data_IF_767068543069
#
_entry.id   IF_767068543069
#
_cell.length_a   1.000
_cell.length_b   1.000
_cell.length_c   1.000
_cell.angle_alpha   90.00
_cell.angle_beta   90.00
_cell.angle_gamma   90.00
#
_symmetry.space_group_name_H-M   'P 1'
#
loop_
_entity.id
_entity.type
_entity.pdbx_description
1 polymer ?
#
# COMPACT_ATOMS: atom_id res chain seq x y z
N UNK A 1 9.36 67.48 14.32
CA UNK A 1 8.66 68.35 12.52
C UNK A 1 9.23 67.33 11.44
N UNK A 2 8.24 66.48 11.13
CA UNK A 2 7.67 65.52 9.98
C UNK A 2 8.44 65.97 8.39
N UNK A 3 8.26 65.92 7.60
CA UNK A 3 7.76 64.97 6.62
C UNK A 3 8.47 63.28 5.95
N UNK A 4 8.19 62.32 6.63
CA UNK A 4 7.73 61.33 6.03
C UNK A 4 7.67 61.40 3.78
N UNK A 5 8.95 60.64 3.87
CA UNK A 5 9.35 60.32 2.51
C UNK A 5 8.76 58.86 1.74
N UNK A 6 7.95 59.03 0.81
CA UNK A 6 7.20 57.72 0.72
C UNK A 6 7.20 57.72 -1.28
N UNK A 7 8.10 56.22 -0.99
CA UNK A 7 8.08 56.21 -2.85
C UNK A 7 7.84 54.63 -2.60
N UNK A 8 6.73 54.49 -3.81
CA UNK A 8 6.33 52.94 -3.86
C UNK A 8 7.41 52.37 -4.90
N UNK A 9 7.41 50.50 -4.79
CA UNK A 9 7.95 49.90 -5.61
C UNK A 9 7.87 48.88 -5.05
N UNK A 10 6.56 48.23 -5.50
CA UNK A 10 6.17 46.58 -5.17
C UNK A 10 6.86 45.85 -6.05
N UNK A 11 8.02 45.11 -5.75
CA UNK A 11 8.75 43.78 -6.30
C UNK A 11 7.69 43.01 -6.92
N UNK A 12 7.32 42.81 -8.26
CA UNK A 12 6.75 41.97 -8.76
C UNK A 12 7.34 40.62 -8.31
N UNK A 13 6.56 39.95 -7.40
CA UNK A 13 6.79 38.26 -7.27
C UNK A 13 6.21 37.91 -8.75
N UNK A 14 7.33 37.08 -9.28
CA UNK A 14 7.23 36.30 -10.39
C UNK A 14 6.06 35.52 -10.27
N UNK A 15 5.07 35.04 -10.31
CA UNK A 15 4.35 34.13 -10.45
C UNK A 15 4.85 33.27 -11.34
N UNK A 16 5.26 31.97 -10.70
CA UNK A 16 5.42 30.70 -11.49
C UNK A 16 3.84 30.37 -12.09
N UNK A 17 3.35 30.37 -12.77
CA UNK A 17 2.65 30.23 -14.06
C UNK A 17 2.60 28.70 -14.47
N UNK A 18 2.14 28.28 -13.39
CA UNK A 18 2.28 26.32 -13.44
C UNK A 18 1.66 26.53 -15.00
N UNK A 19 2.06 26.21 -15.97
CA UNK A 19 1.61 26.39 -17.25
C UNK A 19 0.17 25.66 -17.67
N UNK A 20 -0.88 26.28 -18.20
CA UNK A 20 -2.01 25.85 -18.41
C UNK A 20 -1.88 23.98 -19.08
N UNK A 21 -2.69 23.67 -18.43
CA UNK A 21 -2.72 22.09 -19.10
C UNK A 21 -3.31 22.11 -20.22
N UNK A 22 -2.39 22.05 -21.39
CA UNK A 22 -3.24 21.71 -22.77
C UNK A 22 -4.66 20.61 -22.14
N UNK A 23 -5.31 21.26 -22.29
CA UNK A 23 -6.94 20.01 -22.33
C UNK A 23 -7.36 19.72 -23.59
N UNK A 24 -6.03 18.92 -24.30
CA UNK A 24 -6.30 17.83 -25.68
C UNK A 24 -5.11 16.41 -25.97
N UNK A 25 -5.08 16.06 -24.75
CA UNK A 25 -4.17 15.05 -25.28
C UNK A 25 -4.35 13.85 -24.54
N UNK A 26 -5.48 13.47 -24.36
CA UNK A 26 -6.16 11.93 -24.10
C UNK A 26 -5.65 10.83 -24.88
N UNK A 27 -4.56 10.52 -24.97
CA UNK A 27 -4.39 8.87 -25.02
C UNK A 27 -5.53 8.21 -24.62
N UNK A 28 -6.29 7.45 -25.47
CA UNK A 28 -7.10 6.60 -25.06
C UNK A 28 -6.80 5.38 -24.09
N UNK A 29 -7.66 5.50 -22.78
CA UNK A 29 -6.96 4.20 -21.70
C UNK A 29 -7.77 3.22 -22.01
N UNK A 30 -6.88 2.08 -22.73
CA UNK A 30 -6.83 0.99 -22.95
C UNK A 30 -8.06 0.55 -21.64
N UNK A 31 -8.73 -0.87 -21.95
CA UNK A 31 -10.02 -1.03 -21.53
C UNK A 31 -9.12 -2.30 -20.00
N UNK A 32 -9.84 -1.81 -18.69
CA UNK A 32 -9.04 -2.79 -17.72
C UNK A 32 -9.30 -3.89 -17.76
N UNK A 33 -8.07 -5.27 -18.07
CA UNK A 33 -7.96 -6.22 -18.49
C UNK A 33 -7.80 -7.28 -17.85
N UNK A 34 -8.15 -6.84 -16.46
CA UNK A 34 -8.19 -7.41 -14.89
C UNK A 34 -9.63 -8.43 -14.36
N UNK A 35 -9.56 -9.51 -13.68
CA UNK A 35 -10.93 -10.17 -13.61
C UNK A 35 -11.05 -9.74 -12.45
N UNK A 36 -12.78 -9.10 -12.74
CA UNK A 36 -13.67 -9.08 -11.99
C UNK A 36 -13.99 -9.89 -11.11
N UNK A 37 -13.76 -9.86 -9.45
CA UNK A 37 -14.29 -10.42 -8.93
C UNK A 37 -15.20 -9.94 -8.22
N UNK A 38 -16.49 -10.55 -8.76
CA UNK A 38 -17.86 -10.02 -8.35
C UNK A 38 -18.04 -10.48 -6.27
N UNK A 39 -18.57 -9.64 -5.58
CA UNK A 39 -18.42 -10.28 -4.01
C UNK A 39 -19.62 -8.95 -3.49
N UNK A 40 -20.30 -9.19 -2.55
CA UNK A 40 -21.60 -8.43 -1.91
C UNK A 40 -20.80 -7.46 -1.21
N UNK A 41 -21.15 -6.00 -1.35
CA UNK A 41 -20.69 -4.84 -1.23
C UNK A 41 -19.73 -4.94 0.31
N UNK A 42 -20.43 -5.44 1.43
CA UNK A 42 -19.83 -5.72 2.95
C UNK A 42 -18.54 -6.63 2.79
N UNK A 43 -18.56 -7.68 2.03
CA UNK A 43 -17.13 -8.44 1.69
C UNK A 43 -16.30 -7.25 1.09
N UNK A 44 -16.71 -6.00 0.15
CA UNK A 44 -15.72 -5.48 -0.74
C UNK A 44 -15.25 -4.54 0.58
N UNK A 45 -15.63 -4.01 1.24
CA UNK A 45 -15.13 -3.17 1.93
C UNK A 45 -14.55 -3.74 3.58
N UNK A 46 -14.88 -5.08 3.76
CA UNK A 46 -13.83 -5.59 4.64
C UNK A 46 -12.57 -5.69 4.14
N UNK A 47 -12.47 -6.51 2.38
CA UNK A 47 -11.45 -6.39 2.23
C UNK A 47 -10.38 -5.69 1.82
N UNK A 48 -11.11 -4.13 1.57
CA UNK A 48 -10.15 -3.06 1.19
C UNK A 48 -9.64 -2.62 2.46
N UNK A 49 -10.73 -2.51 3.50
CA UNK A 49 -9.92 -2.46 5.16
C UNK A 49 -8.89 -3.15 5.39
N UNK A 50 -8.93 -4.12 5.03
CA UNK A 50 -7.24 -5.18 5.08
C UNK A 50 -6.26 -4.74 4.69
N UNK A 51 -6.97 -4.32 3.24
CA UNK A 51 -5.39 -4.40 2.08
C UNK A 51 -5.06 -2.49 2.66
N UNK A 52 -5.72 -2.03 3.09
CA UNK A 52 -5.26 -0.58 4.05
C UNK A 52 -4.34 -0.79 5.07
N UNK A 53 -5.15 -1.26 5.82
CA UNK A 53 -4.01 -1.61 6.67
C UNK A 53 -2.74 -2.47 6.72
N UNK A 54 -2.88 -3.49 5.72
CA UNK A 54 -1.48 -4.39 5.03
C UNK A 54 -0.48 -2.70 4.60
N UNK A 55 -0.89 -2.10 3.87
CA UNK A 55 -0.29 -1.11 3.20
C UNK A 55 0.57 -0.03 4.52
N UNK A 56 -0.35 0.08 5.51
CA UNK A 56 0.13 0.98 6.99
C UNK A 56 1.08 0.23 7.44
N UNK A 57 0.83 -1.18 7.20
CA UNK A 57 2.17 -1.92 8.55
C UNK A 57 3.41 -1.60 7.78
N UNK A 58 2.86 -1.87 5.89
CA UNK A 58 4.19 -2.16 5.20
C UNK A 58 5.01 -0.95 5.25
N UNK A 59 4.40 0.03 5.57
CA UNK A 59 4.75 1.86 5.53
C UNK A 59 5.85 1.82 7.05
N UNK A 60 5.14 1.04 8.33
CA UNK A 60 6.01 1.01 9.24
C UNK A 60 6.99 0.05 9.41
N UNK A 61 6.66 -0.99 8.27
CA UNK A 61 7.84 -2.10 8.61
C UNK A 61 9.10 -1.16 7.75
N UNK A 62 8.73 -0.39 6.51
CA UNK A 62 9.76 -0.03 6.03
C UNK A 62 10.59 1.09 6.97
N UNK A 63 10.23 2.11 7.67
CA UNK A 63 10.51 2.77 8.23
C UNK A 63 11.22 2.29 9.50
N UNK A 64 11.08 1.19 10.50
CA UNK A 64 11.49 0.34 11.58
C UNK A 64 12.83 -0.35 10.52
N UNK A 65 12.85 -1.03 9.50
CA UNK A 65 14.21 -1.17 8.57
C UNK A 65 15.14 -0.35 8.33
N UNK A 66 15.03 0.94 7.79
CA UNK A 66 15.31 2.11 7.92
C UNK A 66 16.33 2.53 9.35
N UNK A 67 15.53 2.68 10.47
CA UNK A 67 16.05 2.97 11.73
C UNK A 67 16.94 1.40 12.44
N UNK A 68 16.86 0.20 11.34
CA UNK A 68 17.35 -0.85 12.03
C UNK A 68 16.75 -1.69 12.73
N UNK A 69 15.74 -1.40 13.29
CA UNK A 69 15.19 -2.00 14.04
C UNK A 69 14.36 -3.63 13.82
N UNK A 70 14.98 -4.31 13.29
CA UNK A 70 14.16 -5.20 12.38
C UNK A 70 13.33 -6.63 13.21
N UNK A 71 13.41 -6.32 14.74
CA UNK A 71 12.86 -7.89 15.42
C UNK A 71 11.40 -6.89 15.50
N UNK A 72 11.83 -5.00 15.70
CA UNK A 72 9.80 -4.93 16.01
C UNK A 72 8.99 -4.59 14.29
N UNK A 73 10.46 -4.61 13.37
CA UNK A 73 9.62 -4.84 12.23
C UNK A 73 8.68 -6.49 11.86
N UNK A 74 9.81 -7.36 12.29
CA UNK A 74 9.10 -8.64 12.64
C UNK A 74 7.29 -8.94 12.96
N UNK A 75 7.47 -8.36 14.14
CA UNK A 75 6.40 -8.41 14.96
C UNK A 75 5.13 -7.27 14.39
N UNK A 76 5.52 -6.41 13.68
CA UNK A 76 4.79 -5.62 12.92
C UNK A 76 4.34 -6.42 12.21
N UNK A 77 4.94 -7.06 11.38
CA UNK A 77 4.43 -7.79 9.81
C UNK A 77 4.00 -8.95 10.64
N UNK A 78 4.18 -9.77 11.49
CA UNK A 78 3.09 -11.06 12.26
C UNK A 78 2.11 -10.43 12.56
N UNK A 79 1.74 -9.08 13.29
CA UNK A 79 0.78 -9.07 14.10
C UNK A 79 -0.05 -8.52 13.18
N UNK A 80 0.10 -7.51 12.36
CA UNK A 80 -0.35 -6.56 11.24
C UNK A 80 -1.19 -7.09 9.89
N UNK A 81 0.23 -7.58 9.53
CA UNK A 81 -0.70 -8.78 8.01
C UNK A 81 -0.69 -9.62 8.44
N UNK A 82 0.21 -11.09 9.08
CA UNK A 82 0.41 -12.34 9.52
C UNK A 82 -0.94 -12.83 10.05
N UNK A 83 -1.41 -12.43 10.62
CA UNK A 83 -2.68 -12.78 11.57
C UNK A 83 -4.05 -12.78 10.60
N UNK A 84 -4.24 -14.17 10.67
CA UNK A 84 -5.17 -14.65 10.09
C UNK A 84 -6.30 -14.50 10.62
N UNK A 85 -6.39 -14.37 12.06
CA UNK A 85 -7.91 -14.46 12.63
C UNK A 85 -8.82 -12.96 13.05
N UNK A 86 -8.55 -11.70 11.95
CA UNK A 86 -9.03 -10.57 11.76
C UNK A 86 -10.78 -10.86 11.25
N UNK A 87 -10.80 -12.27 10.57
CA UNK A 87 -12.26 -12.85 10.31
C UNK A 87 -12.28 -13.93 11.05
N UNK A 88 -13.15 -13.06 12.31
CA UNK A 88 -13.50 -13.91 13.04
C UNK A 88 -14.70 -15.06 12.61
N UNK A 89 -14.45 -16.55 12.82
CA UNK A 89 -14.53 -17.68 11.83
C UNK A 89 -16.45 -17.78 11.67
N UNK A 90 -17.05 -16.37 11.25
CA UNK A 90 -18.24 -15.88 10.73
C UNK A 90 -19.02 -17.16 9.81
N UNK A 91 -17.72 -17.22 8.68
CA UNK A 91 -17.69 -17.88 7.36
C UNK A 91 -18.16 -16.41 6.65
N UNK A 92 -18.11 -15.35 6.98
CA UNK A 92 -18.57 -14.38 5.96
C UNK A 92 -17.66 -13.32 5.50
N UNK A 93 -16.43 -13.75 5.08
CA UNK A 93 -15.16 -13.28 5.35
C UNK A 93 -14.83 -12.89 3.49
N UNK A 94 -14.15 -12.25 2.96
CA UNK A 94 -14.21 -11.73 1.41
C UNK A 94 -14.07 -13.38 0.94
N UNK A 95 -13.26 -13.79 1.26
CA UNK A 95 -12.06 -15.33 0.88
C UNK A 95 -13.18 -16.19 -0.02
N UNK A 96 -14.42 -16.12 0.65
CA UNK A 96 -15.71 -17.37 -0.30
C UNK A 96 -15.57 -16.35 -1.81
N UNK A 97 -16.06 -15.11 -2.24
CA UNK A 97 -15.71 -15.17 -2.99
C UNK A 97 -14.73 -14.85 -3.99
N UNK A 98 -13.53 -14.74 -3.48
CA UNK A 98 -12.33 -14.90 -4.28
C UNK A 98 -12.06 -16.02 -5.18
N UNK A 99 -11.55 -15.88 -6.64
CA UNK A 99 -11.16 -16.87 -7.27
C UNK A 99 -10.04 -17.72 -6.39
N UNK A 100 -9.61 -19.35 -7.47
CA UNK A 100 -8.81 -19.85 -6.74
C UNK A 100 -7.09 -19.29 -6.57
N UNK A 101 -6.67 -18.50 -7.92
CA UNK A 101 -6.23 -17.58 -7.62
C UNK A 101 -4.64 -16.57 -6.88
N UNK A 102 -6.44 -15.90 -6.46
CA UNK A 102 -6.47 -14.55 -5.59
C UNK A 102 -6.31 -15.70 -4.49
N UNK A 103 -7.23 -16.37 -3.72
CA UNK A 103 -7.11 -17.30 -2.60
C UNK A 103 -5.83 -17.65 -2.00
N UNK A 104 -4.78 -18.10 -3.50
CA UNK A 104 -3.50 -18.80 -3.45
C UNK A 104 -2.52 -17.40 -3.28
N UNK A 105 -2.76 -16.67 -3.40
CA UNK A 105 -1.74 -15.37 -3.42
C UNK A 105 -2.55 -15.15 -1.86
N UNK A 106 -3.55 -15.19 -0.98
CA UNK A 106 -3.38 -14.48 -0.07
C UNK A 106 -2.81 -15.77 0.97
N UNK A 107 -2.94 -16.85 0.61
CA UNK A 107 -1.75 -17.85 1.73
C UNK A 107 -0.39 -17.70 1.25
N UNK A 108 -0.13 -18.01 -0.20
CA UNK A 108 1.43 -16.78 -0.04
C UNK A 108 2.07 -15.62 0.52
N UNK A 109 1.10 -14.59 0.91
CA UNK A 109 1.44 -13.85 0.82
C UNK A 109 1.79 -13.81 3.13
N UNK A 110 0.75 -15.05 3.33
CA UNK A 110 0.68 -15.24 4.93
C UNK A 110 2.20 -15.81 5.34
N UNK A 111 2.72 -17.10 4.27
CA UNK A 111 4.02 -17.87 4.12
C UNK A 111 5.09 -16.47 3.89
N UNK A 112 4.92 -15.57 3.34
CA UNK A 112 5.89 -14.72 3.07
C UNK A 112 6.53 -13.64 4.17
N UNK A 113 5.21 -12.97 5.06
CA UNK A 113 5.21 -12.73 6.41
C UNK A 113 5.57 -13.51 7.06
N UNK A 114 5.51 -14.41 7.45
CA UNK A 114 6.24 -15.45 8.69
C UNK A 114 8.15 -15.45 8.36
N UNK A 115 8.03 -15.61 6.94
CA UNK A 115 9.35 -15.71 6.23
C UNK A 115 10.29 -14.73 6.53
N UNK A 116 9.39 -13.43 6.19
CA UNK A 116 10.20 -12.32 6.35
C UNK A 116 10.45 -12.01 8.15
N UNK A 117 9.32 -12.16 9.03
CA UNK A 117 9.74 -12.08 10.45
C UNK A 117 10.84 -12.73 10.97
N UNK A 118 10.62 -14.24 10.80
CA UNK A 118 11.86 -14.98 10.76
C UNK A 118 13.38 -14.75 10.82
N UNK A 119 13.56 -14.31 9.35
CA UNK A 119 15.07 -13.77 8.67
C UNK A 119 14.75 -12.36 9.15
N UNK A 120 13.82 -11.34 9.93
CA UNK A 120 14.08 -10.12 10.31
C UNK A 120 14.95 -10.24 11.66
N UNK A 121 14.42 -11.11 12.67
CA UNK A 121 14.64 -11.12 13.91
C UNK A 121 16.26 -12.24 13.59
N UNK A 122 16.80 -12.53 12.71
CA UNK A 122 18.11 -12.86 12.57
C UNK A 122 19.27 -11.24 12.64
N UNK A 123 18.69 -10.11 12.21
CA UNK A 123 19.44 -9.47 12.24
C UNK A 123 20.40 -8.65 10.55
N UNK A 124 19.71 -10.12 9.93
CA UNK A 124 20.33 -9.84 8.72
C UNK A 124 19.49 -8.45 7.50
N UNK A 125 19.97 -7.46 7.79
CA UNK A 125 18.98 -6.43 6.42
C UNK A 125 19.04 -6.71 5.31
N UNK A 126 20.13 -7.20 4.44
CA UNK A 126 20.00 -7.15 3.56
C UNK A 126 18.38 -8.42 2.64
N UNK A 127 19.32 -9.59 3.73
CA UNK A 127 18.22 -10.65 3.60
C UNK A 127 16.28 -9.88 3.90
N UNK A 128 16.75 -9.38 4.88
CA UNK A 128 15.08 -8.65 5.56
C UNK A 128 14.04 -7.76 4.55
N UNK A 129 15.08 -6.89 3.74
CA UNK A 129 14.39 -6.28 2.50
C UNK A 129 14.18 -7.46 1.80
N UNK A 130 15.27 -8.48 1.22
CA UNK A 130 14.60 -9.35 0.05
C UNK A 130 13.65 -10.09 0.85
N UNK A 131 13.37 -10.43 1.86
CA UNK A 131 12.50 -10.72 2.30
C UNK A 131 10.98 -10.17 2.06
N UNK A 132 11.06 -9.04 2.33
CA UNK A 132 9.93 -7.56 1.97
C UNK A 132 9.50 -7.99 1.01
N UNK A 133 10.27 -7.48 -0.26
CA UNK A 133 10.43 -7.24 -1.62
C UNK A 133 9.17 -8.39 -2.07
N UNK A 134 9.15 -9.81 -1.10
CA UNK A 134 8.62 -10.96 -1.80
C UNK A 134 6.77 -10.66 -0.88
N UNK A 135 6.63 -10.14 -0.19
CA UNK A 135 5.40 -9.41 0.58
C UNK A 135 5.14 -8.70 -0.48
N UNK A 136 5.69 -7.41 -0.79
CA UNK A 136 5.18 -6.68 -1.70
C UNK A 136 4.89 -7.29 -3.25
N UNK A 137 5.90 -7.91 -3.88
CA UNK A 137 5.46 -8.59 -5.18
C UNK A 137 4.17 -9.82 -4.73
N UNK A 138 3.83 -10.00 -3.93
CA UNK A 138 2.07 -10.33 -3.83
C UNK A 138 1.21 -9.00 -4.20
N UNK A 139 1.29 -8.17 -3.34
CA UNK A 139 0.16 -6.96 -3.64
C UNK A 139 0.71 -6.21 -5.36
N UNK A 140 1.18 -6.40 -5.70
CA UNK A 140 1.27 -6.19 -7.18
C UNK A 140 1.39 -7.09 -7.84
N UNK A 141 0.86 -8.78 -7.88
CA UNK A 141 0.65 -9.50 -8.63
C UNK A 141 -0.83 -9.85 -8.88
N UNK A 142 -1.58 -9.51 -7.05
CA UNK A 142 -3.48 -9.57 -7.34
C UNK A 142 -3.86 -7.87 -7.52
N UNK A 143 -2.73 -7.29 -7.34
CA UNK A 143 -3.56 -5.61 -8.20
C UNK A 143 -3.33 -5.49 -9.61
N UNK A 144 -2.26 -6.45 -10.14
CA UNK A 144 -2.03 -6.58 -11.94
C UNK A 144 -3.56 -7.13 -11.91
N UNK A 145 -3.81 -8.70 -11.40
CA UNK A 145 -4.65 -9.29 -11.71
C UNK A 145 -6.18 -8.92 -11.85
N UNK A 146 -6.36 -8.63 -10.39
CA UNK A 146 -7.59 -8.64 -10.17
C UNK A 146 -8.28 -6.98 -9.81
N UNK A 147 -9.64 -7.13 -10.15
CA UNK A 147 -10.39 -5.51 -9.65
C UNK A 147 -11.42 -5.98 -8.53
N UNK A 148 -11.93 -5.35 -7.85
CA UNK A 148 -12.69 -5.56 -6.92
C UNK A 148 -14.19 -4.70 -6.48
N UNK A 149 -13.72 -3.28 -7.59
CA UNK A 149 -14.64 -2.11 -7.85
C UNK A 149 -14.52 -2.12 -9.53
#
# INVERSE_FOLDING_TARGET
MEPCGQTRGMGQGREMDFGQNSSNNQTPIADDTREFVKMPEMARKIMRKRMLNNLMALNQIHGLLADGKLKDAADIAETQIGNRRIDGGTGKGPSQFMPIGMRQMAMSMHKSVNEFARIARTGETTKAYTALQTITSVCVACHLSYRTQ
#
